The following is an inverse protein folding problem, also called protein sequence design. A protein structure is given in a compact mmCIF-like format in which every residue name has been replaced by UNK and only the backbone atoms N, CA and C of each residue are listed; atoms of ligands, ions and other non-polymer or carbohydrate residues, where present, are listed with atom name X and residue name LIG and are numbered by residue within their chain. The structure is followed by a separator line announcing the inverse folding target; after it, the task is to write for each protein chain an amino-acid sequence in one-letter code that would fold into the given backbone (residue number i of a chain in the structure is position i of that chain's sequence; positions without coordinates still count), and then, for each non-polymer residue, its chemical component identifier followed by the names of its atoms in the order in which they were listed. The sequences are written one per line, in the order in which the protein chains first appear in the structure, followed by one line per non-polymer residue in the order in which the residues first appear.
data_IF_366198310065
#
_entry.id   IF_366198310065
#
_cell.length_a   1.000
_cell.length_b   1.000
_cell.length_c   1.000
_cell.angle_alpha   90.00
_cell.angle_beta   90.00
_cell.angle_gamma   90.00
#
_symmetry.space_group_name_H-M   'P 1'
#
loop_
_entity.id
_entity.type
_entity.pdbx_description
1 polymer ?
#
# COMPACT_ATOMS: atom_id res chain seq x y z
N UNK A 1 -28.71 12.28 -18.87
CA UNK A 1 -27.76 13.69 -18.50
C UNK A 1 -26.60 13.63 -19.27
N UNK A 2 -26.60 14.68 -20.51
CA UNK A 2 -25.14 14.58 -21.54
C UNK A 2 -23.91 14.92 -20.67
N UNK A 3 -23.04 13.94 -20.13
CA UNK A 3 -21.98 14.57 -19.21
C UNK A 3 -21.48 15.25 -20.51
N UNK A 4 -20.64 16.58 -19.93
CA UNK A 4 -20.26 17.86 -20.26
C UNK A 4 -18.87 17.12 -20.50
N UNK A 5 -18.31 16.32 -21.99
CA UNK A 5 -17.33 16.43 -22.30
C UNK A 5 -16.44 17.25 -22.44
N UNK A 6 -15.42 17.45 -21.35
CA UNK A 6 -14.37 18.52 -21.85
C UNK A 6 -13.89 17.76 -23.05
N UNK A 7 -12.57 18.72 -24.31
CA UNK A 7 -11.58 17.73 -24.96
C UNK A 7 -10.79 17.24 -24.46
N UNK A 8 -10.09 16.56 -24.95
CA UNK A 8 -8.66 16.05 -24.43
C UNK A 8 -7.66 16.80 -24.67
N UNK A 9 -8.04 17.56 -25.90
CA UNK A 9 -6.65 18.92 -26.21
C UNK A 9 -6.79 19.76 -25.60
N UNK A 10 -7.97 20.23 -24.77
CA UNK A 10 -7.78 20.98 -24.00
C UNK A 10 -6.90 21.14 -22.50
N UNK A 11 -7.07 20.10 -22.06
CA UNK A 11 -6.57 19.15 -20.82
C UNK A 11 -5.20 19.14 -21.09
N UNK A 12 -4.50 18.58 -22.30
CA UNK A 12 -3.22 18.46 -22.73
C UNK A 12 -2.60 20.02 -22.79
N UNK A 13 -3.22 20.71 -23.10
CA UNK A 13 -2.46 22.28 -23.14
C UNK A 13 -2.52 22.62 -22.23
N UNK A 14 -3.61 22.63 -21.05
CA UNK A 14 -3.37 22.97 -19.84
C UNK A 14 -2.38 22.50 -18.54
N UNK A 15 -1.97 21.09 -19.10
CA UNK A 15 -0.96 20.34 -18.81
C UNK A 15 0.43 20.69 -19.30
N UNK A 16 0.73 20.95 -20.34
CA UNK A 16 1.82 22.12 -20.66
C UNK A 16 1.84 23.82 -20.89
N UNK A 17 1.21 23.67 -20.09
CA UNK A 17 1.07 25.37 -19.71
C UNK A 17 1.25 26.04 -21.04
N UNK A 18 0.11 25.31 -22.15
CA UNK A 18 0.40 25.99 -23.33
C UNK A 18 -1.53 26.72 -23.47
N UNK A 19 -2.33 26.57 -22.38
CA UNK A 19 -3.49 26.52 -22.41
C UNK A 19 -3.82 28.25 -22.98
N UNK A 20 -4.88 28.44 -23.40
CA UNK A 20 -5.36 30.03 -23.84
C UNK A 20 -6.08 30.53 -22.99
N UNK A 21 -6.52 31.37 -22.91
CA UNK A 21 -7.54 32.25 -21.87
C UNK A 21 -8.97 31.51 -22.55
N UNK A 22 -9.26 30.73 -23.20
CA UNK A 22 -10.37 30.42 -23.48
C UNK A 22 -10.68 28.47 -23.45
N UNK A 23 -9.38 28.37 -23.20
CA UNK A 23 -9.43 27.06 -22.92
C UNK A 23 -9.42 26.85 -21.34
N UNK A 24 -8.91 27.83 -20.90
CA UNK A 24 -8.64 28.23 -19.39
C UNK A 24 -10.30 28.35 -19.03
N UNK A 25 -11.07 28.98 -19.64
CA UNK A 25 -12.28 29.20 -19.49
C UNK A 25 -13.32 28.01 -19.24
N UNK A 26 -13.18 27.54 -20.14
CA UNK A 26 -13.75 26.30 -20.93
C UNK A 26 -13.52 25.10 -19.31
N UNK A 27 -12.11 25.16 -18.90
CA UNK A 27 -11.57 24.24 -18.19
C UNK A 27 -12.25 24.46 -16.41
N UNK A 28 -12.58 25.87 -16.58
CA UNK A 28 -13.10 25.78 -15.14
C UNK A 28 -14.72 25.97 -15.29
N UNK A 29 -15.29 26.14 -16.44
CA UNK A 29 -16.68 25.54 -16.63
C UNK A 29 -16.76 24.48 -16.10
N UNK A 30 -15.83 23.38 -16.67
CA UNK A 30 -15.89 21.73 -16.49
C UNK A 30 -15.46 21.50 -15.08
N UNK A 31 -15.25 21.96 -14.44
CA UNK A 31 -14.28 21.75 -13.05
C UNK A 31 -14.99 22.11 -11.61
N UNK A 32 -16.38 23.51 -12.27
CA UNK A 32 -17.57 23.74 -11.43
C UNK A 32 -18.77 23.10 -11.75
N UNK A 33 -19.01 22.48 -12.69
CA UNK A 33 -20.08 21.67 -13.32
C UNK A 33 -20.13 20.13 -12.19
N UNK A 34 -19.11 19.76 -11.40
CA UNK A 34 -19.12 18.39 -10.78
C UNK A 34 -18.21 18.23 -10.20
N UNK A 35 -18.09 18.28 -8.88
CA UNK A 35 -16.81 17.40 -8.11
C UNK A 35 -16.07 16.27 -8.63
N UNK A 36 -16.82 15.42 -9.47
CA UNK A 36 -16.08 14.63 -9.89
C UNK A 36 -15.24 14.80 -11.07
N UNK A 37 -15.79 16.28 -11.73
CA UNK A 37 -14.73 16.25 -12.93
C UNK A 37 -13.44 16.81 -12.00
N UNK A 38 -13.71 17.87 -11.48
CA UNK A 38 -12.22 18.10 -10.56
C UNK A 38 -11.45 16.99 -10.37
N UNK A 39 -12.27 15.78 -9.60
CA UNK A 39 -10.74 15.10 -9.20
C UNK A 39 -10.77 14.36 -10.32
N UNK A 40 -11.27 14.52 -11.43
CA UNK A 40 -10.59 14.08 -12.63
C UNK A 40 -9.41 14.49 -12.98
N UNK A 41 -9.67 16.20 -13.49
CA UNK A 41 -8.54 16.71 -13.65
C UNK A 41 -7.23 16.36 -12.74
N UNK A 42 -7.72 16.64 -11.85
CA UNK A 42 -6.02 16.35 -10.36
C UNK A 42 -5.83 15.25 -10.46
N UNK A 43 -6.47 13.93 -10.96
CA UNK A 43 -5.68 12.60 -11.18
C UNK A 43 -4.81 12.51 -12.63
N UNK A 44 -5.40 13.32 -13.53
CA UNK A 44 -4.37 13.30 -14.32
C UNK A 44 -3.34 14.62 -14.84
N UNK A 45 -3.40 15.59 -13.93
CA UNK A 45 -2.02 16.22 -13.30
C UNK A 45 -1.53 15.41 -12.72
N UNK A 46 -1.91 14.57 -11.71
CA UNK A 46 -0.81 14.25 -11.37
C UNK A 46 -0.13 12.75 -11.96
N UNK A 47 -0.69 12.16 -12.78
CA UNK A 47 -0.48 11.51 -13.48
C UNK A 47 0.63 12.09 -14.55
N UNK A 48 0.67 12.96 -14.98
CA UNK A 48 1.16 14.06 -15.96
C UNK A 48 3.06 14.35 -15.51
N UNK A 49 2.28 14.73 -14.32
CA UNK A 49 3.73 14.91 -13.27
C UNK A 49 4.63 14.18 -12.87
N UNK A 50 4.25 12.69 -12.70
CA UNK A 50 4.56 11.69 -12.39
C UNK A 50 5.65 11.17 -13.65
N UNK A 51 4.99 11.13 -15.02
CA UNK A 51 5.08 11.08 -16.00
C UNK A 51 6.11 12.20 -16.61
N UNK A 52 6.55 13.01 -16.53
CA UNK A 52 7.34 14.38 -16.81
C UNK A 52 8.60 14.16 -15.99
N UNK A 53 9.06 13.64 -14.88
CA UNK A 53 9.68 12.87 -14.22
C UNK A 53 10.74 12.14 -14.48
N UNK A 54 10.32 11.69 -15.03
CA UNK A 54 10.81 9.90 -16.21
C UNK A 54 11.49 10.77 -16.99
N UNK A 55 11.28 11.79 -17.79
CA UNK A 55 11.38 12.12 -18.85
C UNK A 55 12.18 13.08 -19.04
N UNK A 56 12.27 13.91 -18.30
CA UNK A 56 13.21 15.26 -18.04
C UNK A 56 14.41 14.53 -17.27
N UNK A 57 15.08 13.40 -16.94
CA UNK A 57 16.27 12.48 -16.91
C UNK A 57 16.50 12.24 -17.83
N UNK A 58 15.95 11.89 -18.91
CA UNK A 58 16.57 11.14 -20.54
C UNK A 58 17.15 12.74 -20.71
N UNK A 59 16.11 13.63 -21.07
CA UNK A 59 16.34 14.56 -22.15
C UNK A 59 17.44 15.37 -21.13
N UNK A 60 17.85 15.44 -20.20
CA UNK A 60 19.40 16.03 -19.60
C UNK A 60 20.59 14.99 -19.68
N UNK A 61 20.11 13.87 -20.00
CA UNK A 61 21.45 12.87 -20.14
C UNK A 61 22.03 13.09 -21.45
N UNK A 62 20.94 12.85 -22.56
CA UNK A 62 21.27 13.07 -24.12
C UNK A 62 21.55 14.49 -24.17
N UNK A 63 21.25 15.52 -23.23
CA UNK A 63 21.44 17.13 -23.80
C UNK A 63 23.19 17.19 -23.12
N UNK A 64 23.33 16.87 -21.80
CA UNK A 64 24.63 16.20 -21.69
C UNK A 64 25.39 15.37 -22.43
N UNK A 65 25.47 14.60 -23.21
CA UNK A 65 25.94 13.70 -23.83
C UNK A 65 26.55 13.94 -24.93
N UNK A 66 25.04 14.88 -25.59
CA UNK A 66 25.90 15.96 -26.96
C UNK A 66 26.68 16.70 -26.63
N UNK A 67 26.55 17.62 -25.27
CA UNK A 67 27.77 18.57 -24.96
C UNK A 67 28.89 17.95 -24.92
N UNK A 68 29.07 16.72 -24.16
CA UNK A 68 30.65 15.71 -24.19
C UNK A 68 31.09 15.65 -25.66
N UNK A 69 30.02 14.99 -26.20
CA UNK A 69 30.41 15.19 -27.97
C UNK A 69 30.86 16.62 -29.16
N UNK A 70 30.41 17.38 -28.44
CA UNK A 70 30.24 18.56 -29.24
C UNK A 70 31.72 19.47 -28.76
N UNK A 71 32.52 18.96 -27.36
CA UNK A 71 33.75 19.08 -26.87
C UNK A 71 34.57 18.39 -27.11
N UNK A 72 34.48 17.18 -27.81
CA UNK A 72 35.84 15.82 -27.75
C UNK A 72 35.70 15.95 -29.62
N UNK A 73 36.16 17.04 -30.39
CA UNK A 73 36.77 17.34 -31.34
C UNK A 73 38.09 16.67 -31.84
N UNK A 74 38.26 15.39 -32.95
CA UNK A 74 39.51 14.67 -32.67
C UNK A 74 39.83 15.56 -33.32
N UNK A 75 41.55 16.20 -32.11
CA UNK A 75 42.37 17.21 -33.32
C UNK A 75 43.12 16.17 -34.19
N UNK A 76 43.44 16.11 -35.20
CA UNK A 76 44.54 15.74 -36.22
C UNK A 76 45.98 15.50 -35.46
N UNK A 77 46.38 14.86 -34.94
CA UNK A 77 47.78 15.19 -34.30
C UNK A 77 48.66 14.90 -35.94
N UNK A 78 49.24 16.37 -35.76
CA UNK A 78 50.31 16.19 -37.01
C UNK A 78 51.30 15.51 -36.13
N UNK A 79 52.72 14.89 -36.48
CA UNK A 79 53.61 13.92 -36.41
C UNK A 79 54.40 15.26 -36.37
N UNK A 80 54.91 16.23 -35.07
CA UNK A 80 56.10 16.94 -35.57
C UNK A 80 56.96 15.84 -33.92
N UNK A 81 58.05 15.63 -34.66
CA UNK A 81 58.92 14.17 -33.94
C UNK A 81 60.02 15.72 -33.66
N UNK A 82 59.26 16.08 -32.14
CA UNK A 82 60.24 16.71 -31.22
C UNK A 82 60.95 15.95 -29.89
N UNK A 83 62.62 15.67 -30.02
CA UNK A 83 63.52 14.74 -28.71
C UNK A 83 63.14 15.70 -27.79
N UNK A 84 61.88 15.82 -26.43
CA UNK A 84 61.97 15.86 -25.18
C UNK A 84 62.51 15.14 -23.89
N UNK A 85 62.64 15.99 -23.13
CA UNK A 85 63.79 15.04 -22.19
C UNK A 85 62.79 14.76 -21.18
N UNK A 86 63.37 13.20 -20.47
CA UNK A 86 63.35 12.56 -19.20
C UNK A 86 62.98 13.53 -17.77
N UNK A 87 62.65 14.72 -17.71
CA UNK A 87 62.42 15.31 -16.42
C UNK A 87 60.67 15.79 -16.31
N UNK A 88 59.71 15.34 -16.40
CA UNK A 88 58.47 15.60 -16.31
C UNK A 88 57.84 13.88 -15.57
N UNK A 89 58.02 12.91 -16.03
CA UNK A 89 57.90 11.80 -15.28
C UNK A 89 57.37 11.67 -14.18
N UNK A 90 58.25 12.24 -13.10
CA UNK A 90 58.41 12.06 -11.65
C UNK A 90 57.42 13.31 -11.51
N UNK A 91 56.47 14.18 -11.35
CA UNK A 91 55.44 14.60 -10.93
C UNK A 91 54.18 14.19 -11.18
N UNK A 92 53.95 13.11 -12.70
CA UNK A 92 52.82 12.88 -13.06
C UNK A 92 52.83 11.53 -11.66
N UNK A 93 53.71 10.93 -11.48
CA UNK A 93 53.10 9.59 -10.46
C UNK A 93 53.68 9.82 -9.14
N UNK A 94 53.48 10.95 -8.26
CA UNK A 94 53.45 12.07 -7.41
C UNK A 94 51.43 12.02 -7.43
N UNK A 95 51.33 12.80 -8.47
CA UNK A 95 49.79 13.00 -8.56
C UNK A 95 48.24 12.27 -8.60
N UNK A 96 49.21 11.03 -9.53
CA UNK A 96 48.58 9.52 -9.60
C UNK A 96 48.45 8.72 -8.00
N UNK A 97 49.38 9.06 -7.00
CA UNK A 97 49.54 8.75 -5.48
C UNK A 97 48.66 9.50 -4.72
N UNK A 98 48.45 10.31 -4.92
CA UNK A 98 47.59 11.33 -4.23
C UNK A 98 46.13 10.90 -4.93
N UNK A 99 45.77 11.13 -6.30
CA UNK A 99 44.69 10.10 -6.42
C UNK A 99 43.88 9.18 -6.05
N UNK A 100 44.85 7.54 -5.86
CA UNK A 100 44.69 6.72 -5.61
C UNK A 100 43.79 6.85 -4.32
N UNK A 101 45.19 7.75 -3.41
CA UNK A 101 44.91 8.46 -1.96
C UNK A 101 43.10 8.56 -1.64
N UNK A 102 42.92 9.83 -2.36
CA UNK A 102 41.93 10.53 -2.20
C UNK A 102 40.62 9.42 -2.83
N UNK A 103 40.49 8.25 -3.64
CA UNK A 103 39.57 7.53 -4.49
C UNK A 103 39.40 6.53 -2.90
N UNK A 104 40.64 6.37 -2.57
CA UNK A 104 40.24 5.12 -1.01
C UNK A 104 39.72 5.47 0.08
N UNK A 105 40.22 7.59 -0.11
CA UNK A 105 39.48 7.89 1.55
C UNK A 105 37.73 7.95 0.78
N UNK A 106 37.22 8.50 -0.20
CA UNK A 106 36.15 8.49 -0.78
C UNK A 106 35.63 6.87 -0.61
N UNK A 107 36.14 6.00 -0.86
CA UNK A 107 35.67 4.64 -0.94
C UNK A 107 35.56 3.95 0.50
N UNK A 108 36.09 4.33 1.25
CA UNK A 108 36.11 4.22 2.60
C UNK A 108 34.79 5.30 3.09
N UNK A 109 34.73 6.30 3.17
CA UNK A 109 33.57 7.50 3.30
C UNK A 109 32.32 6.83 3.18
N UNK A 110 32.10 6.36 1.45
CA UNK A 110 31.01 5.58 1.43
C UNK A 110 30.88 4.69 1.95
N UNK A 111 31.78 3.37 2.15
CA UNK A 111 31.49 1.90 3.03
C UNK A 111 31.12 2.55 4.13
N UNK A 112 31.61 3.51 5.18
CA UNK A 112 31.21 4.10 6.12
C UNK A 112 30.15 4.67 6.35
N UNK A 113 29.69 5.72 5.46
CA UNK A 113 28.26 5.75 5.58
C UNK A 113 27.18 4.90 4.77
N UNK A 114 27.63 3.97 4.28
CA UNK A 114 26.90 2.79 4.47
C UNK A 114 26.38 2.19 4.91
N UNK A 115 27.33 1.47 6.45
CA UNK A 115 27.52 0.67 7.42
C UNK A 115 26.64 1.77 8.39
N UNK A 116 27.01 3.68 7.95
CA UNK A 116 25.50 3.94 9.30
C UNK A 116 24.74 4.09 9.17
N UNK A 117 24.24 3.63 7.80
CA UNK A 117 22.46 3.30 7.30
C UNK A 117 21.66 2.33 7.80
N UNK A 118 22.49 1.50 8.02
CA UNK A 118 22.09 0.06 8.25
C UNK A 118 21.23 0.67 9.77
N UNK A 119 19.87 0.73 9.48
CA UNK A 119 18.53 0.46 10.22
C UNK A 119 18.78 -0.55 10.78
N UNK A 120 18.81 -0.71 12.37
CA UNK A 120 18.84 -2.01 13.22
C UNK A 120 17.13 -2.17 13.40
N UNK A 121 16.90 -3.43 12.53
CA UNK A 121 15.48 -3.88 12.11
C UNK A 121 15.72 -4.73 13.54
N UNK A 122 14.07 -4.61 14.06
CA UNK A 122 13.59 -5.12 15.45
C UNK A 122 12.78 -6.26 14.88
N UNK A 123 12.77 -7.52 14.78
CA UNK A 123 12.40 -8.70 14.55
C UNK A 123 11.01 -8.96 15.74
N UNK A 124 10.50 -9.02 15.26
CA UNK A 124 8.54 -9.58 16.38
C UNK A 124 8.56 -10.93 15.73
N UNK A 125 8.34 -11.75 16.75
CA UNK A 125 7.60 -13.13 16.16
C UNK A 125 6.37 -13.21 17.69
N UNK A 126 5.03 -13.88 16.44
CA UNK A 126 3.58 -13.99 16.89
C UNK A 126 3.40 -15.70 17.32
N UNK A 127 4.44 -16.50 17.75
CA UNK A 127 4.21 -18.12 17.59
C UNK A 127 3.09 -18.58 18.31
N UNK A 128 2.40 -17.91 19.30
CA UNK A 128 0.92 -18.79 20.08
C UNK A 128 0.02 -17.69 20.70
N UNK A 129 0.20 -16.76 20.46
CA UNK A 129 -0.50 -15.60 20.89
C UNK A 129 -0.46 -14.43 19.79
N UNK A 130 -1.63 -13.86 19.58
CA UNK A 130 -1.85 -12.20 19.10
C UNK A 130 -0.92 -11.57 19.71
N UNK A 131 0.07 -10.45 19.04
CA UNK A 131 1.07 -9.56 19.60
C UNK A 131 0.41 -8.07 18.96
N UNK A 132 0.34 -7.08 20.30
CA UNK A 132 0.24 -5.69 19.32
C UNK A 132 1.60 -5.01 19.86
N UNK A 133 1.79 -4.35 18.55
CA UNK A 133 2.74 -3.28 18.15
C UNK A 133 3.03 -2.24 18.51
N UNK A 134 3.14 -1.45 18.95
CA UNK A 134 2.96 0.48 18.69
C UNK A 134 4.18 0.78 17.98
N UNK A 135 4.46 1.15 17.00
CA UNK A 135 5.48 1.97 16.07
C UNK A 135 6.14 3.19 16.67
N UNK A 136 7.29 3.72 16.14
CA UNK A 136 7.39 4.79 16.36
C UNK A 136 7.06 6.11 16.25
N UNK A 137 5.97 5.99 15.01
CA UNK A 137 5.59 6.74 13.83
C UNK A 137 4.07 6.87 14.60
N UNK A 138 3.83 6.37 16.18
CA UNK A 138 2.01 6.00 16.56
C UNK A 138 1.45 4.45 15.62
N UNK A 139 1.54 4.19 14.32
CA UNK A 139 1.03 2.84 13.49
C UNK A 139 0.86 2.16 15.15
N UNK A 140 -0.24 1.63 14.83
CA UNK A 140 -0.78 0.01 15.51
C UNK A 140 -0.49 -1.23 14.72
N UNK A 141 -0.16 -2.56 15.16
CA UNK A 141 0.01 -3.38 14.56
C UNK A 141 -0.40 -4.54 15.51
N UNK A 142 -1.49 -5.37 14.82
CA UNK A 142 -1.57 -6.55 15.61
C UNK A 142 -1.36 -7.25 14.81
N UNK A 143 -0.03 -8.67 15.56
CA UNK A 143 0.06 -9.46 14.33
C UNK A 143 -0.03 -10.88 14.85
N UNK A 144 -0.81 -11.71 14.17
CA UNK A 144 -1.61 -12.66 14.07
C UNK A 144 -0.51 -13.91 14.49
N UNK A 145 -1.20 -15.01 15.18
CA UNK A 145 -0.69 -16.16 15.33
C UNK A 145 0.26 -16.62 14.49
N UNK A 146 1.62 -17.37 14.83
CA UNK A 146 2.47 -17.68 13.45
C UNK A 146 3.53 -16.68 12.59
N UNK A 147 3.20 -15.48 12.81
CA UNK A 147 3.31 -14.19 11.97
C UNK A 147 4.92 -13.66 12.41
N UNK A 148 5.65 -13.63 11.58
CA UNK A 148 6.75 -12.92 11.89
C UNK A 148 6.62 -10.81 11.37
N UNK A 149 7.49 -9.95 11.88
CA UNK A 149 7.33 -8.85 11.87
C UNK A 149 8.47 -8.02 11.84
N UNK A 150 8.90 -7.24 10.42
CA UNK A 150 9.97 -6.46 11.08
C UNK A 150 9.56 -5.24 10.61
N UNK A 151 10.57 -4.49 11.73
CA UNK A 151 10.48 -2.89 11.67
C UNK A 151 11.65 -2.16 12.01
N UNK A 152 12.34 -1.25 11.27
CA UNK A 152 13.56 -0.18 12.00
C UNK A 152 12.82 0.32 13.38
N UNK A 153 13.72 0.33 14.25
CA UNK A 153 13.77 1.00 15.99
C UNK A 153 12.91 2.06 15.48
N UNK A 154 13.74 3.10 14.52
CA UNK A 154 13.14 4.25 14.04
C UNK A 154 12.85 4.30 12.73
N UNK A 155 11.97 5.41 11.98
CA UNK A 155 12.02 5.78 11.05
C UNK A 155 12.65 6.71 10.36
N UNK A 156 13.91 6.34 9.35
CA UNK A 156 14.96 7.71 8.84
C UNK A 156 13.61 7.92 7.45
N UNK A 157 14.17 9.31 7.67
CA UNK A 157 13.67 9.64 6.15
C UNK A 157 12.26 9.79 6.16
N UNK A 158 11.36 9.55 4.78
CA UNK A 158 10.05 9.94 4.27
C UNK A 158 9.30 8.46 4.05
N UNK A 159 10.16 7.60 4.24
CA UNK A 159 9.62 6.63 3.81
C UNK A 159 9.61 5.18 5.18
N UNK A 160 8.58 4.74 5.91
CA UNK A 160 8.37 4.40 6.67
C UNK A 160 8.10 2.12 6.34
N UNK A 161 9.13 1.70 6.12
CA UNK A 161 9.35 0.10 5.35
C UNK A 161 9.06 -0.77 6.54
N UNK A 162 8.28 -1.65 6.51
CA UNK A 162 8.49 -2.79 7.16
C UNK A 162 8.15 -4.16 6.45
N UNK A 163 8.12 -5.14 7.21
CA UNK A 163 8.55 -6.63 6.46
C UNK A 163 7.72 -7.12 7.07
N UNK A 164 6.37 -8.58 6.81
CA UNK A 164 5.64 -9.35 7.02
C UNK A 164 5.58 -10.53 6.62
N UNK A 165 5.99 -11.42 7.23
CA UNK A 165 5.63 -12.90 6.93
C UNK A 165 4.40 -13.69 7.67
N UNK A 166 3.45 -13.25 7.24
CA UNK A 166 2.35 -14.03 8.34
C UNK A 166 0.68 -13.11 8.01
N UNK A 167 0.27 -12.94 9.26
CA UNK A 167 -1.09 -11.91 8.76
C UNK A 167 -0.98 -10.60 10.03
N UNK A 168 -0.90 -9.59 9.33
CA UNK A 168 -0.90 -8.27 10.42
C UNK A 168 -2.40 -7.63 10.06
N UNK A 169 -2.96 -7.03 11.54
CA UNK A 169 -3.62 -5.76 10.77
C UNK A 169 -3.10 -4.52 11.32
N UNK A 170 -2.83 -3.19 10.48
CA UNK A 170 -2.41 -2.29 10.33
C UNK A 170 -3.89 -0.97 10.92
N UNK A 171 -3.43 -0.52 11.89
CA UNK A 171 -3.93 0.90 11.80
C UNK A 171 -2.76 2.34 11.74
N UNK A 172 -2.56 2.40 10.39
CA UNK A 172 -1.33 3.31 10.01
C UNK A 172 -1.53 4.45 10.41
N UNK A 173 -0.73 5.41 11.15
CA UNK A 173 -0.91 6.92 11.57
C UNK A 173 -0.58 7.86 9.99
N UNK A 174 -1.50 8.94 10.31
CA UNK A 174 -1.46 9.88 9.19
C UNK A 174 -0.19 10.61 9.74
N UNK A 175 0.82 11.02 8.56
CA UNK A 175 1.72 12.09 8.63
C UNK A 175 1.43 13.41 7.99
N UNK A 176 1.91 14.00 8.87
CA UNK A 176 1.92 15.43 8.09
C UNK A 176 2.99 15.79 6.58
N UNK A 177 2.56 16.01 5.49
CA UNK A 177 3.65 15.06 4.34
C UNK A 177 3.08 13.78 3.84
N UNK A 178 3.25 13.56 2.59
CA UNK A 178 3.17 12.20 1.92
C UNK A 178 4.23 11.26 2.49
N UNK A 179 4.22 11.24 3.63
CA UNK A 179 5.02 9.90 4.12
C UNK A 179 4.77 8.39 3.92
N UNK A 180 4.77 8.01 2.92
CA UNK A 180 4.36 6.53 2.77
C UNK A 180 4.72 5.28 3.48
N UNK A 181 3.87 4.13 3.81
CA UNK A 181 4.17 3.45 5.08
C UNK A 181 3.76 2.26 4.18
N UNK A 182 4.79 1.50 4.06
CA UNK A 182 5.42 0.53 2.80
C UNK A 182 5.29 -0.87 3.73
N UNK A 183 4.80 -2.08 3.81
CA UNK A 183 4.43 -3.42 3.82
C UNK A 183 4.75 -4.25 2.90
N UNK A 184 6.05 -4.38 2.86
CA UNK A 184 6.96 -5.82 2.03
C UNK A 184 6.42 -7.62 2.52
N UNK A 185 5.91 -8.22 1.58
CA UNK A 185 5.86 -9.33 1.84
C UNK A 185 6.73 -10.25 0.41
N UNK A 186 6.45 -11.57 0.46
CA UNK A 186 6.98 -12.26 -0.66
C UNK A 186 6.26 -12.06 -2.29
N UNK A 187 5.05 -11.86 -1.93
CA UNK A 187 4.16 -11.97 -2.84
C UNK A 187 3.77 -10.29 -3.40
N UNK A 188 3.69 -9.54 -2.17
CA UNK A 188 2.94 -8.43 -2.48
C UNK A 188 3.56 -6.93 -1.38
N UNK A 189 3.75 -6.12 -2.26
CA UNK A 189 4.00 -4.97 -1.22
C UNK A 189 2.57 -3.92 -1.17
N UNK A 190 1.77 -3.44 0.05
CA UNK A 190 1.55 -2.82 0.11
C UNK A 190 1.92 -1.10 0.48
N UNK A 191 1.09 -0.29 0.02
CA UNK A 191 1.66 1.04 0.21
C UNK A 191 0.48 1.90 0.90
N UNK A 192 0.43 2.91 1.53
CA UNK A 192 -0.20 3.65 2.09
C UNK A 192 -0.38 4.87 2.73
N UNK A 193 -0.85 5.86 3.23
CA UNK A 193 -0.73 6.94 3.84
C UNK A 193 -1.35 7.46 5.37
N UNK A 194 -2.16 6.16 5.16
CA UNK A 194 -2.82 6.43 6.74
C UNK A 194 -3.99 5.81 6.82
N UNK A 195 -4.02 4.64 6.76
CA UNK A 195 -4.88 3.70 6.89
C UNK A 195 -5.12 2.47 7.31
N UNK A 196 -6.52 1.79 7.17
CA UNK A 196 -6.42 0.95 8.15
C UNK A 196 -6.79 -0.50 7.26
N UNK A 197 -6.10 -1.63 7.51
CA UNK A 197 -5.94 -2.52 6.68
C UNK A 197 -5.73 -3.98 7.09
N UNK A 198 -6.18 -5.28 6.81
CA UNK A 198 -5.30 -6.16 7.02
C UNK A 198 -4.49 -6.96 6.01
N UNK A 199 -3.71 -7.56 6.36
CA UNK A 199 -2.54 -8.19 5.35
C UNK A 199 -2.38 -9.45 5.41
N UNK A 200 -2.33 -10.50 4.72
CA UNK A 200 -2.04 -11.97 5.07
C UNK A 200 -1.07 -12.73 4.27
N UNK A 201 -0.21 -12.99 3.87
CA UNK A 201 1.44 -13.18 2.87
C UNK A 201 2.17 -13.74 4.02
N UNK A 202 1.77 -15.27 3.94
CA UNK A 202 3.01 -16.26 4.64
C UNK A 202 3.72 -16.90 3.62
N UNK A 203 5.08 -16.44 3.90
CA UNK A 203 5.90 -16.97 2.79
C UNK A 203 5.82 -19.01 1.95
N UNK A 204 5.42 -19.50 3.21
CA UNK A 204 5.00 -20.73 2.50
C UNK A 204 4.14 -20.77 1.99
N UNK A 205 2.81 -19.66 2.12
CA UNK A 205 1.73 -20.02 1.30
C UNK A 205 1.53 -19.27 -0.29
N UNK A 206 0.69 -19.99 -1.21
CA UNK A 206 0.77 -19.60 -2.63
C UNK A 206 0.15 -18.47 -2.54
N UNK A 207 -0.93 -17.97 -1.99
CA UNK A 207 -1.76 -16.94 -2.24
C UNK A 207 -1.62 -15.53 -0.89
N UNK A 208 -1.26 -14.71 -1.41
CA UNK A 208 -1.52 -13.16 -0.25
C UNK A 208 -2.63 -12.29 -0.52
N UNK A 209 -3.07 -11.91 0.89
CA UNK A 209 -4.70 -11.11 0.82
C UNK A 209 -4.15 -9.94 1.13
N UNK A 210 -4.85 -8.68 1.15
CA UNK A 210 -4.87 -7.67 1.23
C UNK A 210 -6.50 -7.32 1.33
N UNK A 211 -6.95 -6.64 2.88
CA UNK A 211 -8.59 -6.01 2.60
C UNK A 211 -8.19 -4.75 3.46
N UNK A 212 -8.93 -3.97 2.62
CA UNK A 212 -9.41 -2.67 3.02
C UNK A 212 -10.30 -2.55 3.89
N UNK A 213 -10.22 -1.52 4.81
CA UNK A 213 -11.39 -1.15 5.76
C UNK A 213 -11.15 -0.07 5.51
N UNK A 214 -10.55 1.15 5.83
CA UNK A 214 -10.50 2.34 5.76
C UNK A 214 -9.19 3.37 4.99
N UNK A 215 -9.93 4.72 4.09
CA UNK A 215 -8.21 5.15 3.84
C UNK A 215 -8.07 4.30 2.17
N UNK A 216 -7.29 4.06 1.21
CA UNK A 216 -6.64 3.77 -0.04
C UNK A 216 -5.37 3.23 0.51
N UNK A 217 -5.34 2.19 -0.45
CA UNK A 217 -4.08 1.11 -0.57
C UNK A 217 -3.70 0.91 -2.10
N UNK A 218 -2.68 1.02 -2.30
CA UNK A 218 -2.08 0.83 -3.63
C UNK A 218 -1.40 -0.72 -3.17
N UNK A 219 -1.84 -1.50 -4.03
CA UNK A 219 -0.96 -3.10 -3.52
C UNK A 219 -0.32 -3.07 -4.84
N UNK A 220 0.86 -3.28 -4.72
CA UNK A 220 2.01 -3.87 -5.93
C UNK A 220 1.95 -5.55 -5.93
N UNK A 221 2.15 -5.78 -6.79
CA UNK A 221 2.41 -7.32 -7.10
C UNK A 221 4.18 -7.23 -7.15
N UNK A 222 4.89 -8.43 -6.74
CA UNK A 222 6.24 -8.49 -6.87
C UNK A 222 6.92 -8.88 -7.89
N UNK A 223 6.00 -9.51 -8.35
CA UNK A 223 7.17 -9.97 -10.06
C UNK A 223 6.32 -9.53 -11.45
N UNK A 224 5.03 -8.85 -11.56
CA UNK A 224 4.17 -8.18 -12.34
C UNK A 224 4.22 -6.77 -12.92
N UNK A 225 4.88 -5.69 -11.64
CA UNK A 225 4.77 -4.34 -11.86
C UNK A 225 3.46 -3.97 -11.75
N UNK A 226 2.49 -4.85 -11.56
CA UNK A 226 0.92 -4.40 -11.70
C UNK A 226 0.73 -3.79 -10.54
N UNK A 227 -0.59 -2.78 -10.63
CA UNK A 227 -0.14 -1.93 -9.38
C UNK A 227 -2.12 -1.59 -9.44
N UNK A 228 -2.46 -2.07 -8.17
CA UNK A 228 -3.85 -1.69 -7.89
C UNK A 228 -4.42 -0.86 -6.77
N UNK A 229 -5.42 -0.16 -6.93
CA UNK A 229 -5.71 0.65 -5.62
C UNK A 229 -6.89 0.12 -5.55
N UNK A 230 -7.04 -0.36 -3.98
CA UNK A 230 -8.61 -0.53 -3.19
C UNK A 230 -9.13 0.43 -2.96
N UNK A 231 -10.39 0.25 -2.79
CA UNK A 231 -11.51 0.83 -2.21
C UNK A 231 -11.71 0.58 -0.86
N UNK A 232 -12.09 1.01 0.26
CA UNK A 232 -12.87 0.09 1.29
C UNK A 232 -13.99 -0.70 0.80
N UNK A 233 -13.92 -1.87 1.87
CA UNK A 233 -14.94 -3.12 1.16
C UNK A 233 -14.33 -3.62 0.33
N UNK A 234 -12.95 -3.86 -0.55
CA UNK A 234 -12.28 -4.55 -1.30
C UNK A 234 -11.50 -5.25 -0.90
N UNK A 235 -11.05 -6.01 -1.13
CA UNK A 235 -9.59 -7.34 -1.25
C UNK A 235 -9.48 -7.47 -2.37
N UNK A 236 -7.86 -6.85 -2.70
CA UNK A 236 -6.71 -8.03 -3.42
C UNK A 236 -6.33 -9.28 -2.87
N UNK A 237 -6.05 -10.36 -3.84
CA UNK A 237 -5.64 -11.38 -4.11
C UNK A 237 -5.11 -11.61 -4.83
N UNK A 238 -3.67 -12.20 -4.29
CA UNK A 238 -2.31 -12.34 -5.12
C UNK A 238 -2.04 -14.08 -5.28
N UNK A 239 -1.94 -14.86 -6.16
CA UNK A 239 -1.51 -16.12 -6.57
C UNK A 239 -0.08 -15.84 -6.93
N UNK A 240 0.66 -16.66 -6.28
CA UNK A 240 1.98 -16.75 -6.69
C UNK A 240 2.05 -17.69 -7.90
N UNK A 241 1.39 -18.32 -8.35
CA UNK A 241 1.78 -19.39 -9.64
C UNK A 241 1.88 -18.62 -11.28
N UNK A 242 0.42 -17.42 -10.99
CA UNK A 242 0.07 -16.67 -12.06
C UNK A 242 0.52 -15.46 -12.04
N UNK A 243 1.02 -14.89 -11.20
CA UNK A 243 1.30 -13.48 -10.74
C UNK A 243 0.22 -12.28 -10.73
N UNK A 244 -1.08 -12.89 -10.88
CA UNK A 244 -2.39 -12.46 -11.12
C UNK A 244 -2.89 -11.62 -9.67
N UNK A 245 -2.89 -10.20 -9.92
CA UNK A 245 -3.85 -9.60 -9.21
C UNK A 245 -5.30 -9.72 -9.58
N UNK A 246 -5.84 -10.14 -7.98
CA UNK A 246 -7.74 -9.90 -8.35
C UNK A 246 -8.19 -9.12 -7.50
N UNK A 247 -9.07 -8.29 -7.57
CA UNK A 247 -9.98 -7.60 -6.74
C UNK A 247 -10.99 -7.92 -6.71
N UNK A 248 -11.50 -7.94 -5.37
CA UNK A 248 -12.87 -8.73 -4.99
C UNK A 248 -13.79 -7.87 -3.85
N UNK A 249 -15.16 -7.84 -4.00
CA UNK A 249 -15.44 -7.33 -2.79
C UNK A 249 -15.54 -8.25 -1.67
N UNK A 250 -15.24 -7.59 -0.74
CA UNK A 250 -15.58 -8.36 0.55
C UNK A 250 -16.25 -7.42 1.65
N UNK A 251 -16.50 -8.14 2.55
CA UNK A 251 -16.81 -7.37 4.36
C UNK A 251 -15.17 -7.69 5.03
N UNK A 252 -14.11 -6.45 4.83
CA UNK A 252 -13.18 -6.19 4.96
C UNK A 252 -12.86 -6.11 6.92
N UNK A 253 -14.38 -5.62 7.36
CA UNK A 253 -14.33 -5.67 8.96
C UNK A 253 -14.19 -7.10 9.52
N UNK A 254 -14.59 -8.57 8.92
CA UNK A 254 -14.06 -9.91 8.94
C UNK A 254 -12.89 -10.35 9.09
N UNK A 255 -11.76 -9.56 8.16
CA UNK A 255 -11.08 -10.17 8.06
C UNK A 255 -10.08 -9.67 9.25
N UNK A 256 -10.29 -8.69 9.81
CA UNK A 256 -9.98 -8.21 11.30
C UNK A 256 -10.21 -8.55 12.81
N UNK A 257 -11.54 -9.13 12.76
CA UNK A 257 -11.87 -10.09 13.62
C UNK A 257 -10.87 -10.60 14.56
N UNK A 258 -10.27 -11.55 13.91
CA UNK A 258 -9.34 -12.19 15.12
C UNK A 258 -8.51 -11.64 15.77
N UNK A 259 -8.19 -10.41 15.64
CA UNK A 259 -7.86 -9.58 16.38
C UNK A 259 -8.08 -9.22 17.83
N UNK A 260 -9.20 -8.91 18.03
CA UNK A 260 -9.96 -8.46 19.60
C UNK A 260 -11.10 -9.44 19.90
N UNK A 261 -11.36 -10.68 19.05
CA UNK A 261 -12.31 -11.38 19.07
C UNK A 261 -13.60 -10.61 18.76
N UNK A 262 -14.09 -9.18 18.70
CA UNK A 262 -15.19 -8.66 18.29
C UNK A 262 -15.73 -8.52 16.95
N UNK A 263 -16.90 -8.78 16.54
CA UNK A 263 -17.00 -9.75 15.49
C UNK A 263 -18.67 -7.89 15.02
N UNK A 264 -17.88 -6.62 14.48
CA UNK A 264 -18.20 -5.65 13.94
C UNK A 264 -19.94 -5.66 13.10
N UNK A 265 -21.00 -4.98 13.70
CA UNK A 265 -22.15 -5.42 12.40
C UNK A 265 -22.48 -3.67 12.18
N UNK A 266 -23.01 -3.29 10.85
CA UNK A 266 -23.15 -1.86 10.61
C UNK A 266 -24.48 -2.36 9.92
N UNK A 267 -25.58 -1.56 10.38
CA UNK A 267 -27.09 -1.68 9.78
C UNK A 267 -27.15 -3.31 9.19
N UNK A 268 -26.93 -4.19 9.57
CA UNK A 268 -26.86 -5.77 9.61
C UNK A 268 -28.11 -6.68 9.78
N UNK A 269 -28.69 -6.93 9.45
CA UNK A 269 -30.32 -7.73 9.43
C UNK A 269 -30.12 -8.57 10.17
N UNK A 270 -31.10 -9.49 10.36
CA UNK A 270 -30.90 -10.90 10.94
C UNK A 270 -30.18 -12.02 9.69
N UNK A 271 -30.36 -11.84 9.17
CA UNK A 271 -29.81 -12.53 7.59
C UNK A 271 -28.30 -12.66 7.82
N UNK A 272 -27.93 -11.01 7.69
CA UNK A 272 -26.35 -10.68 7.38
C UNK A 272 -25.65 -11.62 8.83
N UNK A 273 -26.23 -10.74 10.32
CA UNK A 273 -25.86 -12.14 11.44
C UNK A 273 -25.60 -13.33 10.83
N UNK A 274 -26.36 -13.81 11.08
CA UNK A 274 -26.48 -15.27 10.76
C UNK A 274 -25.44 -16.31 9.84
N UNK A 275 -25.73 -15.52 8.74
CA UNK A 275 -24.57 -15.75 7.88
C UNK A 275 -22.54 -15.40 7.87
N UNK A 276 -22.62 -14.32 8.99
CA UNK A 276 -21.52 -14.25 9.38
C UNK A 276 -20.57 -15.15 10.71
N UNK A 277 -22.16 -15.64 11.57
CA UNK A 277 -21.81 -16.74 12.66
C UNK A 277 -22.25 -17.47 11.63
N UNK A 278 -22.59 -18.44 10.66
CA UNK A 278 -22.44 -19.76 10.14
C UNK A 278 -20.69 -19.75 9.57
N UNK A 279 -20.22 -18.60 9.21
CA UNK A 279 -18.65 -18.70 8.78
C UNK A 279 -17.86 -18.80 9.50
N UNK A 280 -18.35 -18.18 10.96
CA UNK A 280 -17.53 -17.82 12.21
C UNK A 280 -17.18 -19.45 13.12
N UNK A 281 -18.26 -20.14 12.99
CA UNK A 281 -18.83 -21.55 13.44
C UNK A 281 -18.65 -22.73 12.99
N UNK A 282 -19.09 -22.27 11.65
CA UNK A 282 -18.96 -23.86 10.66
C UNK A 282 -20.18 -24.67 10.80
N UNK A 283 -21.26 -23.60 11.21
CA UNK A 283 -22.97 -24.18 11.60
C UNK A 283 -23.90 -23.87 10.52
N UNK A 284 -24.99 -24.50 10.36
CA UNK A 284 -26.30 -23.84 9.67
C UNK A 284 -27.05 -23.25 10.51
N UNK A 285 -27.37 -21.94 9.77
CA UNK A 285 -28.22 -21.17 10.84
C UNK A 285 -29.56 -20.48 9.82
N UNK A 286 -30.46 -20.78 10.41
CA UNK A 286 -31.80 -20.80 9.55
C UNK A 286 -32.73 -19.65 10.15
N UNK A 287 -33.37 -18.58 9.36
CA UNK A 287 -33.96 -17.52 9.78
C UNK A 287 -35.33 -18.13 9.43
N UNK A 288 -36.03 -18.14 10.61
CA UNK A 288 -37.28 -18.16 10.18
C UNK A 288 -37.80 -16.93 9.17
N UNK A 289 -39.03 -17.31 8.26
CA UNK A 289 -39.79 -16.39 7.46
C UNK A 289 -40.47 -15.47 8.02
N UNK A 290 -40.99 -15.33 9.37
CA UNK A 290 -41.71 -14.37 9.85
C UNK A 290 -40.96 -13.40 10.69
N UNK A 291 -39.49 -13.72 10.33
CA UNK A 291 -38.64 -12.14 11.17
C UNK A 291 -39.07 -11.43 10.09
N UNK A 292 -38.95 -10.18 10.98
CA UNK A 292 -38.63 -8.92 9.72
C UNK A 292 -37.27 -8.74 9.60
N UNK A 293 -37.13 -9.02 8.22
CA UNK A 293 -36.30 -8.75 8.06
C UNK A 293 -35.68 -6.59 7.73
N UNK A 294 -36.74 -6.04 7.70
CA UNK A 294 -36.26 -4.56 7.16
C UNK A 294 -35.50 -3.77 8.40
N UNK A 295 -35.72 -4.59 9.92
CA UNK A 295 -34.96 -3.96 11.22
C UNK A 295 -32.98 -4.33 10.78
N UNK A 296 -32.73 -3.44 10.75
CA UNK A 296 -30.92 -3.38 10.76
C UNK A 296 -30.60 -3.57 12.30
N UNK A 297 -29.37 -4.25 12.49
CA UNK A 297 -28.86 -3.89 13.90
C UNK A 297 -26.89 -3.13 13.84
N UNK A 298 -26.67 -2.30 14.38
CA UNK A 298 -25.53 -1.98 14.79
C UNK A 298 -24.80 -2.10 16.00
N UNK A 299 -23.97 -3.03 15.98
CA UNK A 299 -23.09 -2.75 17.28
C UNK A 299 -21.92 -3.94 17.09
N UNK A 300 -21.42 -4.23 18.45
CA UNK A 300 -19.85 -5.30 18.28
C UNK A 300 -20.21 -6.68 19.11
N UNK A 301 -20.27 -8.30 18.23
CA UNK A 301 -20.49 -9.05 19.47
C UNK A 301 -19.28 -9.75 19.77
N UNK A 302 -18.64 -10.35 21.13
CA UNK A 302 -18.13 -11.11 21.23
C UNK A 302 -18.13 -12.69 20.36
N UNK A 303 -17.01 -13.11 19.74
CA UNK A 303 -16.74 -14.04 19.29
C UNK A 303 -16.11 -15.26 20.62
N UNK A 304 -17.21 -16.12 21.41
CA UNK A 304 -16.92 -16.83 22.01
C UNK A 304 -16.44 -18.13 21.66
N UNK A 305 -16.35 -19.02 22.41
CA UNK A 305 -15.47 -20.23 22.22
C UNK A 305 -16.70 -21.34 21.69
N UNK A 306 -17.93 -21.07 22.46
CA UNK A 306 -19.12 -21.54 21.69
C UNK A 306 -20.32 -20.70 21.74
N UNK A 307 -20.92 -21.44 20.06
CA UNK A 307 -21.89 -20.57 19.53
C UNK A 307 -23.21 -20.49 20.32
N UNK A 308 -23.39 -21.24 21.48
CA UNK A 308 -24.44 -21.07 22.01
C UNK A 308 -24.18 -19.38 22.65
N UNK A 309 -22.96 -19.20 23.59
CA UNK A 309 -23.21 -18.43 24.42
C UNK A 309 -22.90 -16.89 23.66
N UNK A 310 -22.67 -16.84 22.17
CA UNK A 310 -22.65 -16.00 21.36
C UNK A 310 -24.44 -15.72 21.24
N UNK A 311 -25.21 -16.96 20.93
CA UNK A 311 -26.37 -16.66 20.56
C UNK A 311 -27.54 -16.52 21.58
N UNK A 312 -27.02 -16.57 22.46
CA UNK A 312 -27.38 -15.75 24.35
C UNK A 312 -27.61 -14.67 24.53
N UNK A 313 -26.27 -14.16 24.08
CA UNK A 313 -25.95 -12.80 24.03
C UNK A 313 -27.15 -11.89 22.64
N UNK A 314 -27.29 -12.15 22.04
CA UNK A 314 -27.85 -12.25 20.58
C UNK A 314 -29.20 -11.77 21.32
N UNK A 315 -29.41 -12.86 21.69
CA UNK A 315 -31.83 -12.99 22.17
C UNK A 315 -31.26 -12.09 23.22
N UNK A 316 -30.24 -11.58 24.23
CA UNK A 316 -30.27 -10.63 25.23
C UNK A 316 -30.45 -9.11 24.47
N UNK A 317 -30.12 -9.05 23.34
CA UNK A 317 -29.82 -7.65 22.59
C UNK A 317 -30.81 -7.19 22.00
N UNK A 318 -31.37 -8.20 21.14
CA UNK A 318 -32.42 -8.40 19.71
C UNK A 318 -33.55 -9.46 20.20
N UNK A 319 -34.93 -8.73 19.56
CA UNK A 319 -35.94 -9.37 19.71
C UNK A 319 -36.40 -10.67 19.19
N UNK A 320 -34.98 -11.95 19.61
CA UNK A 320 -35.08 -13.15 18.71
C UNK A 320 -35.15 -14.62 19.37
N UNK A 321 -35.92 -15.73 19.71
CA UNK A 321 -35.50 -16.58 19.84
C UNK A 321 -34.28 -17.61 19.57
N UNK A 322 -33.73 -18.58 19.99
CA UNK A 322 -33.08 -19.35 19.09
C UNK A 322 -33.35 -20.89 19.73
N UNK A 323 -33.29 -22.06 18.66
CA UNK A 323 -32.99 -23.13 18.75
C UNK A 323 -32.32 -24.05 18.44
N UNK A 324 -31.18 -24.37 19.51
CA UNK A 324 -29.46 -25.35 18.46
C UNK A 324 -30.04 -26.70 18.18
N UNK A 325 -30.32 -27.42 17.29
CA UNK A 325 -30.37 -28.65 17.04
C UNK A 325 -29.08 -29.29 16.37
N UNK A 326 -28.76 -30.50 16.14
CA UNK A 326 -27.59 -31.48 16.23
C UNK A 326 -26.14 -30.50 15.15
N UNK A 327 -27.10 -30.02 14.16
CA UNK A 327 -26.30 -29.62 12.79
C UNK A 327 -26.82 -28.13 12.85
N UNK A 328 -28.00 -27.42 13.16
CA UNK A 328 -28.04 -26.36 12.72
C UNK A 328 -28.47 -25.50 13.65
N UNK A 329 -28.70 -24.02 14.03
CA UNK A 329 -29.35 -22.81 14.56
C UNK A 329 -31.01 -22.75 13.85
N UNK A 330 -31.79 -23.02 14.33
CA UNK A 330 -33.22 -22.13 14.24
C UNK A 330 -33.23 -20.47 14.75
N UNK A 331 -33.69 -19.61 13.91
CA UNK A 331 -34.05 -18.19 14.72
C UNK A 331 -35.38 -18.24 14.76
N UNK A 332 -36.11 -17.32 15.81
CA UNK A 332 -37.25 -17.80 15.01
C UNK A 332 -37.56 -15.87 15.98
N UNK A 333 -38.64 -15.07 15.65
CA UNK A 333 -39.16 -14.09 16.32
C UNK A 333 -39.45 -14.23 18.21
N UNK A 334 -39.44 -13.47 18.57
CA UNK A 334 -39.70 -13.21 19.90
C UNK A 334 -40.99 -12.80 19.93
N UNK A 335 -42.03 -13.73 20.53
CA UNK A 335 -43.69 -13.36 20.88
C UNK A 335 -43.60 -12.55 21.41
#
# INVERSE_FOLDING_TARGET
MCMNKISDDIIWRYLQGTATTEDMKALNEYISASPENKKYLFSIEELYHLGKWKYDEEDKINAAMQRLKSVVQPVEMSVVSEKKEKKQMKHLFLWTRYAAAVLVLVLIGWLSFKGLTSEDMIRVYADNKIRKIELADGTKVWLNKGSVFEYPENFAGDNRKVRLNGEAYFEVARQTGKHKFTVESKLMTVVVHGTIFNMKSYDQATVAETSLIEGEVLVESGDDDSKIILLPGQKAIVEESSHKMVVKETNSLMDGIWRNNMVPFQNATIQDIAKVLEDLYHVKIEVCKDIDLTHTYSGMIEKKEKLEDVMKTLQNSIPIRYKIESDKVLIEPME
#
